data_IF_342417893349
#
_entry.id   IF_342417893349
#
_cell.length_a   1.000
_cell.length_b   1.000
_cell.length_c   1.000
_cell.angle_alpha   90.00
_cell.angle_beta   90.00
_cell.angle_gamma   90.00
#
_symmetry.space_group_name_H-M   'P 1'
#
loop_
_entity.id
_entity.type
_entity.pdbx_description
1 polymer ?
#
# COMPACT_ATOMS: atom_id res chain seq x y z
N UNK A 1 15.91 -45.75 43.08
CA UNK A 1 15.62 -44.39 43.09
C UNK A 1 16.95 -43.90 41.93
N UNK A 2 17.98 -44.31 41.22
CA UNK A 2 18.86 -43.87 40.84
C UNK A 2 18.64 -43.40 39.69
N UNK A 3 17.98 -44.06 38.74
CA UNK A 3 17.28 -44.21 37.57
C UNK A 3 16.41 -43.08 37.02
N UNK A 4 15.61 -42.73 37.84
CA UNK A 4 14.57 -41.36 37.45
C UNK A 4 14.62 -40.21 37.58
N UNK A 5 16.60 -39.85 38.17
CA UNK A 5 17.81 -38.39 37.69
C UNK A 5 17.99 -38.17 36.88
N UNK A 6 18.23 -39.48 36.28
CA UNK A 6 19.05 -39.52 35.01
C UNK A 6 18.01 -39.15 33.49
N UNK A 7 16.73 -39.44 33.73
CA UNK A 7 15.68 -39.16 32.66
C UNK A 7 15.44 -37.67 33.06
N UNK A 8 15.05 -37.31 34.15
CA UNK A 8 14.57 -35.50 34.37
C UNK A 8 15.64 -35.09 34.25
N UNK A 9 17.25 -35.16 34.37
CA UNK A 9 18.23 -34.53 33.88
C UNK A 9 18.53 -33.95 32.59
N UNK A 10 18.33 -35.35 31.52
CA UNK A 10 18.28 -35.02 30.07
C UNK A 10 16.95 -34.34 30.15
N UNK A 11 16.37 -34.47 30.00
CA UNK A 11 15.08 -33.91 29.41
C UNK A 11 15.32 -32.28 29.87
N UNK A 12 15.89 -31.96 30.99
CA UNK A 12 16.12 -30.60 31.39
C UNK A 12 17.19 -29.75 30.47
N UNK A 13 18.31 -30.85 30.01
CA UNK A 13 19.43 -30.11 28.63
C UNK A 13 18.57 -30.33 27.84
N UNK A 14 17.89 -31.37 27.26
CA UNK A 14 17.00 -31.16 26.04
C UNK A 14 16.11 -30.07 25.61
N UNK A 15 15.24 -29.49 27.04
CA UNK A 15 14.20 -28.34 26.58
C UNK A 15 15.26 -27.11 26.40
N UNK A 16 16.66 -26.89 27.17
CA UNK A 16 17.10 -26.24 27.20
C UNK A 16 18.60 -25.76 25.85
N UNK A 17 18.47 -26.72 24.78
CA UNK A 17 18.87 -26.72 23.41
C UNK A 17 17.98 -26.16 22.51
N UNK A 18 16.62 -26.18 22.30
CA UNK A 18 15.97 -25.87 21.51
C UNK A 18 15.34 -24.24 21.40
N UNK A 19 16.10 -23.35 21.80
CA UNK A 19 15.59 -21.66 21.80
C UNK A 19 16.59 -20.89 22.15
N UNK A 20 18.12 -21.29 21.67
CA UNK A 20 19.26 -20.67 21.39
C UNK A 20 19.12 -20.35 19.80
N UNK A 21 17.93 -18.86 20.00
CA UNK A 21 18.04 -18.03 18.74
C UNK A 21 19.30 -16.88 19.21
N UNK A 22 20.10 -16.67 18.80
CA UNK A 22 20.74 -15.67 18.63
C UNK A 22 20.15 -14.50 18.91
N UNK A 23 20.19 -13.90 20.06
CA UNK A 23 19.30 -12.49 20.06
C UNK A 23 18.88 -11.71 18.84
N UNK A 24 18.26 -11.57 18.35
CA UNK A 24 17.59 -10.87 17.40
C UNK A 24 18.31 -9.30 17.71
N UNK A 25 19.26 -8.65 17.13
CA UNK A 25 19.68 -7.32 17.56
C UNK A 25 18.25 -6.25 17.34
N UNK A 26 17.64 -5.54 18.43
CA UNK A 26 16.62 -4.58 18.40
C UNK A 26 16.75 -3.81 17.25
N UNK A 27 15.83 -3.54 16.49
CA UNK A 27 15.84 -2.94 15.11
C UNK A 27 16.37 -1.07 15.73
N UNK A 28 17.01 -0.41 15.27
CA UNK A 28 17.38 0.59 15.34
C UNK A 28 17.04 1.69 14.34
N UNK A 29 16.83 1.29 13.40
CA UNK A 29 16.00 2.08 12.71
C UNK A 29 14.86 1.74 11.82
N UNK A 30 13.84 2.34 12.00
CA UNK A 30 12.34 2.19 10.42
C UNK A 30 13.06 2.71 9.07
N UNK A 31 12.81 2.40 8.37
CA UNK A 31 12.63 3.08 7.40
C UNK A 31 11.72 2.94 6.59
N UNK A 32 11.02 3.68 6.53
CA UNK A 32 9.60 3.86 5.82
C UNK A 32 9.39 4.00 4.15
N UNK A 33 8.73 3.00 3.39
CA UNK A 33 8.99 2.99 2.24
C UNK A 33 7.79 2.89 1.42
N UNK A 34 7.62 4.08 0.74
CA UNK A 34 6.34 3.88 -0.39
C UNK A 34 6.70 4.08 -2.04
N UNK A 35 5.73 3.37 -2.29
CA UNK A 35 6.27 3.45 -4.20
C UNK A 35 5.29 3.93 -4.96
N UNK A 36 5.00 4.85 -5.99
CA UNK A 36 3.88 4.89 -6.70
C UNK A 36 4.75 4.26 -8.26
N UNK A 37 3.74 4.06 -9.17
CA UNK A 37 4.40 2.92 -9.82
C UNK A 37 3.40 3.24 -11.42
N UNK A 38 3.82 2.35 -12.37
CA UNK A 38 2.67 2.72 -13.75
C UNK A 38 1.65 1.96 -13.90
N UNK A 39 1.36 1.30 -12.35
CA UNK A 39 -0.15 0.42 -12.31
C UNK A 39 0.43 -0.05 -11.79
N UNK A 40 -1.39 -1.14 -11.07
CA UNK A 40 -0.95 -2.13 -10.31
C UNK A 40 -0.78 -4.02 -10.51
N UNK A 41 -0.27 -4.77 -10.49
CA UNK A 41 0.48 -5.86 -10.88
C UNK A 41 -0.48 -6.52 -11.77
N UNK A 42 -1.64 -6.82 -10.77
CA UNK A 42 -2.56 -7.26 -11.70
C UNK A 42 -2.55 -7.22 -12.85
N UNK A 43 -3.10 -5.87 -13.07
CA UNK A 43 -3.54 -5.35 -14.29
C UNK A 43 -2.43 -5.23 -15.88
N UNK A 44 -1.50 -5.27 -14.88
CA UNK A 44 0.01 -4.86 -15.67
C UNK A 44 0.80 -6.55 -15.81
N UNK A 45 -0.20 -7.39 -15.50
CA UNK A 45 0.75 -8.71 -15.47
C UNK A 45 2.04 -8.90 -14.77
N UNK A 46 2.27 -8.40 -13.57
CA UNK A 46 3.35 -8.09 -13.15
C UNK A 46 4.54 -7.22 -13.64
N UNK A 47 4.40 -6.60 -14.89
CA UNK A 47 4.96 -5.67 -15.65
C UNK A 47 5.25 -4.39 -15.48
N UNK A 48 4.56 -3.83 -13.90
CA UNK A 48 4.71 -2.72 -13.37
C UNK A 48 6.04 -1.72 -13.32
N UNK A 49 5.98 -0.76 -13.17
CA UNK A 49 7.27 -0.24 -12.82
C UNK A 49 7.26 0.89 -11.73
N UNK A 50 8.39 1.39 -11.23
CA UNK A 50 8.51 2.19 -10.45
C UNK A 50 8.27 3.72 -11.32
N UNK A 51 7.44 4.48 -10.89
CA UNK A 51 7.79 5.89 -11.54
C UNK A 51 7.97 6.93 -10.15
N UNK A 52 7.79 6.90 -8.62
CA UNK A 52 8.28 7.11 -7.52
C UNK A 52 9.05 6.72 -6.53
N UNK A 53 9.83 6.77 -5.59
CA UNK A 53 10.25 6.27 -4.47
C UNK A 53 10.00 7.25 -3.43
N UNK A 54 9.85 6.74 -2.21
CA UNK A 54 10.32 7.75 -0.92
C UNK A 54 10.57 6.82 -0.04
N UNK A 55 11.60 7.02 0.66
CA UNK A 55 12.56 6.39 1.94
C UNK A 55 12.68 7.16 3.03
N UNK A 56 11.66 6.88 4.10
CA UNK A 56 12.25 8.60 5.43
C UNK A 56 12.61 7.38 6.54
N UNK A 57 13.51 7.41 7.17
CA UNK A 57 14.18 6.96 7.78
C UNK A 57 14.15 7.33 9.74
N UNK A 58 13.62 7.05 10.27
CA UNK A 58 13.34 7.13 11.84
C UNK A 58 14.04 6.61 12.85
N UNK A 59 14.72 6.87 13.89
CA UNK A 59 15.09 5.70 14.84
C UNK A 59 13.57 5.34 15.45
N UNK A 60 13.94 3.84 16.25
CA UNK A 60 13.10 3.20 17.03
C UNK A 60 12.34 3.89 18.23
N UNK A 61 13.94 4.74 19.12
CA UNK A 61 13.50 5.44 20.09
C UNK A 61 12.94 6.42 19.57
N UNK A 62 12.42 7.47 18.59
CA UNK A 62 11.83 8.41 18.06
C UNK A 62 10.17 7.81 17.97
N UNK A 63 10.12 6.76 17.09
CA UNK A 63 8.68 5.80 17.22
C UNK A 63 8.17 5.52 18.63
N UNK A 64 8.77 5.32 19.88
CA UNK A 64 8.57 4.69 20.98
C UNK A 64 7.55 6.33 21.54
N UNK A 65 8.79 7.40 21.17
CA UNK A 65 7.81 8.17 21.92
C UNK A 65 6.54 8.76 22.07
N UNK A 66 5.41 7.84 20.73
CA UNK A 66 4.32 7.97 21.04
C UNK A 66 3.88 9.52 20.17
N UNK A 67 5.10 10.35 19.62
CA UNK A 67 4.57 11.13 18.97
C UNK A 67 5.32 11.68 17.44
N UNK A 68 4.90 12.42 16.67
CA UNK A 68 5.34 12.19 15.30
C UNK A 68 6.88 12.85 15.33
N UNK A 69 7.66 12.27 15.02
CA UNK A 69 9.26 12.15 15.18
C UNK A 69 9.64 13.28 14.11
N UNK A 70 10.26 14.16 14.80
CA UNK A 70 11.21 15.61 14.55
C UNK A 70 12.48 15.18 13.63
N UNK A 71 13.01 14.43 14.03
CA UNK A 71 14.08 13.91 13.27
C UNK A 71 14.05 12.41 12.19
N UNK A 72 14.09 13.19 11.19
CA UNK A 72 14.07 11.80 10.02
C UNK A 72 14.99 12.38 9.02
N UNK A 73 15.51 10.71 8.27
CA UNK A 73 16.29 11.70 6.95
C UNK A 73 15.50 11.02 5.75
N UNK A 74 15.96 11.62 4.99
CA UNK A 74 14.91 11.62 3.64
C UNK A 74 15.51 11.61 2.34
N UNK A 75 14.94 10.22 1.37
CA UNK A 75 15.58 10.07 0.20
C UNK A 75 13.85 10.05 -0.81
N UNK A 76 13.55 10.84 -1.40
CA UNK A 76 12.63 10.62 -2.36
C UNK A 76 13.11 11.05 -3.93
N UNK A 77 12.72 10.15 -4.98
CA UNK A 77 13.84 9.92 -6.56
C UNK A 77 12.06 9.83 -7.21
N UNK A 78 11.80 10.58 -8.16
CA UNK A 78 11.20 9.98 -9.45
C UNK A 78 12.18 9.67 -10.61
N UNK A 79 11.01 8.76 -11.73
CA UNK A 79 11.89 8.30 -12.24
C UNK A 79 11.23 7.49 -13.48
N UNK A 80 11.87 7.48 -14.09
CA UNK A 80 11.19 7.51 -15.97
C UNK A 80 10.78 6.14 -16.11
N UNK A 81 9.76 5.52 -16.06
CA UNK A 81 9.39 3.87 -16.40
C UNK A 81 10.13 3.34 -17.23
N UNK A 82 10.16 4.16 -18.54
CA UNK A 82 10.40 3.21 -19.60
C UNK A 82 9.00 2.34 -20.00
N UNK A 83 7.72 2.58 -19.78
CA UNK A 83 6.54 1.98 -19.71
C UNK A 83 5.38 3.44 -19.73
N UNK A 84 4.44 2.84 -20.68
CA UNK A 84 3.33 3.66 -20.27
C UNK A 84 2.65 3.53 -18.99
N UNK A 85 2.52 4.93 -18.36
CA UNK A 85 1.47 5.26 -17.17
C UNK A 85 0.69 4.87 -17.25
N UNK A 86 -0.24 3.78 -16.58
CA UNK A 86 -1.89 4.12 -17.03
C UNK A 86 -2.56 5.28 -16.26
N UNK A 87 -3.87 5.28 -17.13
CA UNK A 87 -4.68 6.24 -16.88
C UNK A 87 -5.12 6.69 -15.29
N UNK A 88 -5.43 5.16 -14.89
CA UNK A 88 -5.79 5.23 -13.23
C UNK A 88 -4.69 5.75 -12.92
N UNK A 89 -3.09 5.10 -12.81
CA UNK A 89 -2.08 5.69 -12.51
C UNK A 89 -2.02 7.00 -11.98
N UNK A 90 -1.95 7.37 -13.49
CA UNK A 90 -2.10 8.91 -13.31
C UNK A 90 -2.98 9.61 -12.51
N UNK A 91 -4.23 9.46 -12.32
CA UNK A 91 -4.98 10.05 -12.26
C UNK A 91 -4.88 10.03 -10.37
N UNK A 92 -4.60 9.05 -10.24
CA UNK A 92 -4.20 9.21 -8.62
C UNK A 92 -3.13 9.84 -8.14
N UNK A 93 -1.93 9.60 -8.95
CA UNK A 93 -0.61 9.88 -8.43
C UNK A 93 0.11 11.17 -9.02
N UNK A 94 -1.06 11.73 -10.14
CA UNK A 94 -0.53 12.92 -10.80
C UNK A 94 0.82 13.19 -11.56
N UNK A 95 1.58 11.75 -11.44
CA UNK A 95 2.34 11.63 -12.12
C UNK A 95 2.23 10.97 -13.99
N UNK A 96 2.93 11.62 -15.01
CA UNK A 96 2.37 11.35 -16.01
C UNK A 96 4.20 10.94 -17.12
N UNK A 97 3.69 10.23 -18.00
CA UNK A 97 5.04 9.87 -18.93
C UNK A 97 5.75 11.32 -19.27
N UNK A 98 4.92 12.50 -19.63
CA UNK A 98 5.61 13.68 -19.82
C UNK A 98 6.32 14.49 -18.62
N UNK A 99 5.95 14.55 -17.66
CA UNK A 99 6.15 15.00 -16.39
C UNK A 99 7.67 13.79 -16.22
N UNK A 100 7.75 12.48 -15.98
CA UNK A 100 8.56 11.61 -15.75
C UNK A 100 9.80 11.56 -17.16
N UNK A 101 9.66 12.50 -18.47
CA UNK A 101 10.22 12.40 -19.64
C UNK A 101 11.74 12.50 -19.16
N UNK A 102 12.31 13.24 -18.84
CA UNK A 102 13.19 13.91 -18.57
C UNK A 102 14.30 13.59 -17.19
N UNK A 103 13.59 12.72 -16.46
CA UNK A 103 13.99 11.62 -15.34
C UNK A 103 14.93 10.84 -15.43
N UNK A 104 15.59 10.20 -14.86
CA UNK A 104 16.31 8.93 -14.99
C UNK A 104 16.13 7.35 -14.60
N UNK A 105 15.91 7.02 -15.54
CA UNK A 105 15.96 5.71 -15.29
C UNK A 105 16.01 4.97 -13.66
N UNK A 106 15.36 4.21 -12.92
CA UNK A 106 16.16 3.01 -11.98
C UNK A 106 17.46 2.47 -12.80
N UNK A 107 18.14 2.77 -11.80
CA UNK A 107 19.80 2.20 -12.03
C UNK A 107 21.03 1.94 -11.28
N UNK A 108 21.86 1.44 -11.38
CA UNK A 108 22.19 1.30 -10.46
C UNK A 108 22.97 1.96 -9.37
N UNK A 109 23.04 3.49 -10.13
CA UNK A 109 23.55 4.56 -8.97
C UNK A 109 22.51 4.81 -8.17
N UNK A 110 20.95 4.55 -8.43
CA UNK A 110 19.76 4.29 -7.72
C UNK A 110 19.81 3.17 -6.42
N UNK A 111 20.61 2.02 -6.47
CA UNK A 111 20.42 0.83 -6.24
C UNK A 111 21.59 1.67 -4.86
N UNK A 112 22.91 2.13 -5.43
CA UNK A 112 24.23 2.68 -4.32
C UNK A 112 23.73 3.45 -3.79
N UNK A 113 22.65 4.36 -4.33
CA UNK A 113 21.79 6.20 -3.54
C UNK A 113 21.26 4.73 -2.33
N UNK A 114 20.58 4.19 -2.49
CA UNK A 114 19.61 3.24 -1.55
C UNK A 114 20.37 3.04 -0.15
N UNK A 115 21.41 1.90 -0.77
CA UNK A 115 22.64 1.76 0.27
C UNK A 115 23.49 2.61 0.74
N UNK A 116 23.36 3.40 0.46
CA UNK A 116 24.62 4.63 1.07
C UNK A 116 23.13 4.78 2.26
N UNK A 117 21.94 5.65 2.01
CA UNK A 117 20.82 6.03 2.75
C UNK A 117 20.65 4.96 3.88
N UNK A 118 20.64 3.66 3.33
CA UNK A 118 20.52 2.84 4.58
C UNK A 118 21.32 2.50 5.27
N UNK A 119 22.75 2.58 5.25
CA UNK A 119 23.95 2.42 5.73
C UNK A 119 24.30 3.96 6.44
N UNK A 120 23.75 4.84 6.13
CA UNK A 120 23.48 6.09 6.57
C UNK A 120 23.24 5.92 8.57
N UNK A 121 22.64 5.36 8.58
CA UNK A 121 21.41 5.01 9.57
C UNK A 121 21.96 4.16 10.67
N UNK A 122 21.63 4.21 12.03
CA UNK A 122 22.22 3.40 13.03
C UNK A 122 21.24 1.66 12.60
N UNK A 123 22.11 0.93 12.55
CA UNK A 123 21.59 -0.35 12.25
C UNK A 123 21.60 -1.43 13.69
N UNK A 124 20.48 -2.63 13.34
CA UNK A 124 19.77 -2.84 12.47
C UNK A 124 18.73 -1.52 11.59
N UNK A 125 18.85 -1.86 10.48
CA UNK A 125 17.47 -1.00 10.13
C UNK A 125 17.00 -2.03 9.29
N UNK A 126 15.41 -1.49 9.46
CA UNK A 126 14.14 -2.40 9.02
C UNK A 126 12.81 -1.53 7.63
N UNK A 127 12.94 -1.87 6.57
CA UNK A 127 12.11 -1.51 5.71
C UNK A 127 10.74 -1.61 6.13
N UNK A 128 9.77 -0.41 5.86
CA UNK A 128 8.17 -0.45 6.82
C UNK A 128 7.30 -0.11 5.78
N UNK A 129 6.87 -0.59 5.02
CA UNK A 129 5.56 -0.78 4.11
C UNK A 129 3.87 -1.19 3.90
N UNK A 130 3.48 -0.63 3.73
CA UNK A 130 2.45 -0.55 3.63
C UNK A 130 1.51 -1.95 2.75
N UNK A 131 1.41 -3.18 2.78
CA UNK A 131 1.27 -4.52 2.01
C UNK A 131 2.24 -4.50 1.15
N UNK A 132 3.41 -4.07 1.78
CA UNK A 132 4.52 -4.05 1.15
C UNK A 132 4.86 -5.92 0.69
N UNK A 133 4.41 -6.66 1.07
CA UNK A 133 4.88 -8.10 0.79
C UNK A 133 4.22 -8.54 -0.50
N UNK A 134 3.24 -8.10 -1.01
CA UNK A 134 2.45 -8.01 -2.00
C UNK A 134 2.63 -6.87 -2.65
N UNK A 135 3.29 -5.91 -2.54
CA UNK A 135 3.47 -5.09 -3.68
C UNK A 135 4.99 -4.64 -3.57
N UNK A 136 5.69 -3.82 -2.71
CA UNK A 136 6.52 -2.53 -2.79
C UNK A 136 7.73 -3.31 -3.02
N UNK A 137 7.65 -4.44 -1.86
CA UNK A 137 9.46 -4.97 -1.53
C UNK A 137 9.43 -6.31 -3.00
N UNK A 138 8.38 -7.05 -3.14
CA UNK A 138 8.82 -7.53 -4.55
C UNK A 138 8.85 -6.47 -5.94
N UNK A 139 8.23 -5.80 -5.81
CA UNK A 139 8.34 -4.47 -6.93
C UNK A 139 9.92 -4.12 -7.12
N UNK A 140 10.23 -3.56 -5.60
CA UNK A 140 11.76 -3.40 -5.35
C UNK A 140 12.63 -3.48 -6.03
N UNK A 141 12.83 -4.97 -5.07
CA UNK A 141 13.71 -6.63 -5.63
C UNK A 141 13.49 -6.62 -7.12
N UNK A 142 12.57 -6.96 -7.83
CA UNK A 142 12.63 -7.03 -9.47
C UNK A 142 13.48 -5.44 -10.31
N UNK A 143 13.32 -4.45 -9.35
CA UNK A 143 13.93 -3.07 -10.25
C UNK A 143 15.32 -3.73 -9.95
N UNK A 144 16.05 -3.28 -8.50
CA UNK A 144 16.71 -3.99 -8.43
C UNK A 144 17.50 -5.27 -8.61
N UNK A 145 17.12 -5.91 -8.68
CA UNK A 145 17.70 -7.49 -9.44
C UNK A 145 18.06 -6.74 -11.03
N UNK A 146 17.07 -6.31 -12.13
CA UNK A 146 17.30 -5.89 -13.23
C UNK A 146 18.81 -4.92 -13.37
N UNK A 147 18.68 -4.48 -12.04
CA UNK A 147 20.68 -3.34 -12.56
C UNK A 147 21.54 -4.47 -12.09
N UNK A 148 21.68 -5.73 -11.55
CA UNK A 148 22.19 -6.65 -11.15
C UNK A 148 23.19 -6.47 -10.04
N UNK A 149 22.64 -5.56 -9.21
CA UNK A 149 23.00 -5.31 -7.78
C UNK A 149 22.22 -5.71 -6.95
N UNK A 150 22.58 -5.47 -5.54
CA UNK A 150 21.79 -6.01 -4.20
C UNK A 150 21.68 -5.13 -3.41
N UNK A 151 20.40 -4.85 -2.73
CA UNK A 151 20.57 -4.19 -1.21
C UNK A 151 21.42 -5.13 -0.04
N UNK A 152 21.94 -4.35 0.66
CA UNK A 152 22.20 -4.92 1.73
C UNK A 152 21.92 -6.22 2.23
N UNK A 153 22.49 -7.17 2.76
CA UNK A 153 21.85 -8.94 3.15
C UNK A 153 21.49 -8.38 4.99
N UNK A 154 21.63 -7.01 5.55
CA UNK A 154 21.00 -7.28 6.74
C UNK A 154 19.77 -6.29 6.81
N UNK A 155 19.42 -5.84 5.87
CA UNK A 155 17.96 -4.95 5.21
C UNK A 155 17.04 -5.96 6.04
N UNK A 156 16.29 -5.62 7.14
CA UNK A 156 15.28 -6.20 7.16
C UNK A 156 13.85 -5.85 6.72
N UNK A 157 13.13 -6.19 7.11
CA UNK A 157 11.50 -5.43 6.44
C UNK A 157 10.29 -5.67 7.11
N UNK A 158 9.46 -5.31 7.53
CA UNK A 158 7.79 -5.67 7.65
C UNK A 158 7.01 -5.42 6.87
N UNK A 159 5.57 -5.90 7.19
CA UNK A 159 4.14 -5.46 6.55
C UNK A 159 3.42 -4.76 7.76
N UNK A 160 3.23 -3.40 7.41
CA UNK A 160 2.46 -2.80 8.57
C UNK A 160 0.98 -3.10 8.02
N UNK A 161 0.60 -3.68 7.45
CA UNK A 161 -1.12 -4.21 6.38
C UNK A 161 -1.13 -5.12 7.93
N UNK A 162 -0.30 -6.36 8.40
CA UNK A 162 -0.12 -7.42 9.05
C UNK A 162 -0.17 -7.04 10.55
N UNK A 163 0.82 -5.76 10.72
CA UNK A 163 1.11 -5.04 11.72
C UNK A 163 0.21 -4.58 12.45
N UNK A 164 -0.64 -3.98 11.71
CA UNK A 164 -1.78 -3.20 12.01
C UNK A 164 -2.80 -3.92 12.90
N UNK A 165 -3.18 -5.29 11.95
CA UNK A 165 -4.23 -5.95 12.49
C UNK A 165 -3.92 -7.00 13.06
N UNK A 166 -2.81 -7.30 13.52
CA UNK A 166 -2.00 -8.59 14.61
C UNK A 166 -2.27 -7.26 16.15
N UNK A 167 -1.68 -5.93 16.01
CA UNK A 167 -1.38 -5.23 17.27
C UNK A 167 -2.53 -4.73 17.61
N UNK A 168 -3.61 -4.41 16.46
CA UNK A 168 -5.34 -4.11 16.93
C UNK A 168 -6.10 -5.12 17.80
N UNK A 169 -6.28 -6.46 17.28
CA UNK A 169 -6.51 -7.41 17.89
C UNK A 169 -5.70 -8.01 19.05
N UNK A 170 -4.31 -7.78 19.25
CA UNK A 170 -3.92 -7.89 20.65
C UNK A 170 -4.15 -6.70 21.72
N UNK A 171 -4.67 -5.50 21.13
CA UNK A 171 -5.09 -4.96 21.93
C UNK A 171 -6.72 -4.79 22.84
N UNK A 172 -7.57 -5.38 21.26
CA UNK A 172 -8.79 -5.72 21.54
C UNK A 172 -8.93 -6.68 23.15
N UNK A 173 -8.24 -7.50 22.81
CA UNK A 173 -8.45 -9.22 23.94
C UNK A 173 -7.96 -8.73 24.57
N UNK A 174 -6.44 -7.50 25.14
CA UNK A 174 -6.19 -6.79 26.29
C UNK A 174 -7.01 -6.20 27.22
N UNK A 175 -8.07 -5.59 26.43
CA UNK A 175 -9.45 -4.62 26.69
C UNK A 175 -10.12 -5.61 27.12
N UNK A 176 -10.60 -6.68 26.63
CA UNK A 176 -11.77 -7.37 27.04
C UNK A 176 -11.30 -8.45 28.10
N UNK A 177 -10.18 -8.74 28.30
CA UNK A 177 -10.17 -9.63 29.63
C UNK A 177 -9.85 -8.54 30.66
N UNK A 178 -9.25 -7.66 30.73
CA UNK A 178 -9.54 -6.27 31.52
C UNK A 178 -11.14 -5.70 32.06
N UNK A 179 -11.70 -5.81 31.30
CA UNK A 179 -13.37 -5.73 31.43
C UNK A 179 -13.64 -6.59 31.91
N UNK A 180 -13.52 -7.86 31.92
CA UNK A 180 -13.84 -9.28 32.76
C UNK A 180 -13.27 -9.34 34.00
N UNK A 181 -12.16 -9.14 34.21
CA UNK A 181 -11.54 -8.94 35.51
C UNK A 181 -12.26 -7.49 36.38
N UNK A 182 -12.45 -6.77 35.90
CA UNK A 182 -13.30 -5.85 36.41
C UNK A 182 -14.75 -6.43 37.17
N UNK A 183 -15.44 -6.85 36.00
CA UNK A 183 -16.24 -7.27 36.34
C UNK A 183 -16.93 -8.62 37.64
N UNK A 184 -15.93 -9.13 37.72
CA UNK A 184 -15.40 -10.53 38.71
C UNK A 184 -14.99 -10.21 40.27
N UNK A 185 -14.57 -9.04 39.76
CA UNK A 185 -13.59 -8.02 40.91
C UNK A 185 -14.80 -7.05 42.08
N UNK A 186 -15.50 -6.73 40.81
CA UNK A 186 -16.85 -6.41 41.49
C UNK A 186 -17.80 -6.92 42.15
N UNK A 187 -18.02 -8.56 41.64
CA UNK A 187 -19.13 -9.23 42.07
C UNK A 187 -18.50 -10.08 43.73
N UNK A 188 -17.26 -9.99 44.16
CA UNK A 188 -16.32 -10.20 45.60
C UNK A 188 -16.31 -9.19 46.12
N UNK A 189 -17.09 -7.72 46.45
CA UNK A 189 -17.17 -6.88 46.47
C UNK A 189 -18.20 -6.82 47.58
N UNK A 190 -19.31 -7.45 47.60
CA UNK A 190 -21.01 -7.49 47.73
C UNK A 190 -21.12 -9.08 48.92
N UNK A 191 -20.33 -9.26 49.79
CA UNK A 191 -21.17 -9.86 50.55
C UNK A 191 -21.03 -9.52 52.18
N UNK A 192 -22.43 -9.02 52.12
CA UNK A 192 -22.85 -8.86 53.83
C UNK A 192 -24.28 -8.52 53.61
N UNK A 193 -25.17 -9.04 53.42
CA UNK A 193 -26.38 -9.30 54.49
C UNK A 193 -27.47 -10.08 53.74
N UNK A 194 -28.18 -11.20 53.68
CA UNK A 194 -28.68 -11.73 54.88
C UNK A 194 -30.35 -12.41 54.02
N UNK A 195 -30.84 -13.15 53.59
CA UNK A 195 -32.37 -14.07 53.22
C UNK A 195 -33.06 -14.21 52.22
N UNK A 196 -33.37 -15.22 51.27
CA UNK A 196 -34.55 -15.78 50.98
C UNK A 196 -35.74 -15.28 50.62
N UNK A 197 -36.03 -15.55 49.63
CA UNK A 197 -37.00 -16.93 49.13
C UNK A 197 -37.21 -17.00 47.69
N UNK A 198 -37.56 -17.75 46.73
CA UNK A 198 -38.42 -18.08 45.73
C UNK A 198 -38.24 -18.43 44.39
N UNK A 199 -38.49 -19.41 44.18
CA UNK A 199 -38.29 -20.12 42.67
C UNK A 199 -38.69 -19.72 41.31
N UNK A 200 -38.43 -20.59 40.72
CA UNK A 200 -38.58 -20.88 39.36
C UNK A 200 -38.78 -19.65 38.11
N UNK A 201 -37.85 -20.03 37.26
CA UNK A 201 -37.84 -21.37 35.93
C UNK A 201 -36.94 -21.06 35.49
N UNK A 202 -36.59 -22.43 34.46
CA UNK A 202 -35.79 -22.94 33.75
C UNK A 202 -35.92 -22.58 32.55
N UNK A 203 -34.86 -22.54 31.63
CA UNK A 203 -34.27 -22.23 29.98
C UNK A 203 -33.45 -21.92 29.40
N UNK A 204 -32.71 -22.32 28.20
CA UNK A 204 -31.83 -21.75 27.19
C UNK A 204 -30.35 -21.72 27.66
N UNK A 205 -29.76 -22.92 27.62
CA UNK A 205 -28.46 -23.06 26.97
C UNK A 205 -28.11 -21.88 25.34
N UNK A 206 -27.70 -21.61 25.66
CA UNK A 206 -26.93 -21.21 23.96
C UNK A 206 -25.31 -21.71 24.43
N UNK A 207 -24.58 -22.68 23.96
CA UNK A 207 -23.00 -22.81 23.71
C UNK A 207 -22.46 -21.64 22.39
N UNK A 208 -21.70 -21.21 23.22
CA UNK A 208 -20.92 -20.05 22.56
C UNK A 208 -19.70 -21.38 22.04
N UNK A 209 -20.00 -21.92 20.78
CA UNK A 209 -19.31 -22.35 19.44
C UNK A 209 -17.97 -21.32 19.09
N UNK A 210 -16.62 -22.34 19.21
CA UNK A 210 -15.52 -21.16 19.12
C UNK A 210 -15.52 -21.14 17.30
N UNK A 211 -15.30 -19.71 16.75
CA UNK A 211 -15.79 -19.53 15.34
C UNK A 211 -14.30 -19.52 15.20
N UNK A 212 -13.38 -20.32 14.85
CA UNK A 212 -12.24 -20.41 14.40
C UNK A 212 -12.30 -20.77 12.69
N UNK A 213 -12.43 -19.70 12.03
CA UNK A 213 -11.90 -19.92 10.75
C UNK A 213 -11.23 -17.94 9.96
N UNK A 214 -9.99 -17.86 10.25
CA UNK A 214 -8.91 -17.30 9.51
C UNK A 214 -8.34 -17.09 8.50
N UNK A 215 -8.55 -18.27 7.45
CA UNK A 215 -7.81 -18.54 6.48
C UNK A 215 -8.42 -18.32 4.97
N UNK A 216 -9.65 -18.23 5.21
CA UNK A 216 -10.86 -18.33 3.83
C UNK A 216 -11.23 -17.38 3.28
N UNK A 217 -11.49 -16.36 4.20
CA UNK A 217 -11.80 -15.09 4.28
C UNK A 217 -10.98 -13.99 3.64
N UNK A 218 -9.68 -14.11 3.18
CA UNK A 218 -9.02 -13.84 2.63
C UNK A 218 -9.14 -13.87 0.90
N UNK A 219 -9.35 -15.03 0.24
CA UNK A 219 -10.05 -15.82 -1.02
C UNK A 219 -10.98 -15.06 -1.18
N UNK A 220 -11.87 -14.65 -0.67
CA UNK A 220 -13.36 -14.12 -0.59
C UNK A 220 -13.37 -12.53 -1.15
N UNK A 221 -12.22 -11.85 -0.28
CA UNK A 221 -12.34 -10.54 -0.63
C UNK A 221 -11.08 -10.43 -1.62
N UNK A 222 -10.36 -11.31 -1.75
CA UNK A 222 -10.15 -11.20 -3.64
C UNK A 222 -11.02 -11.31 -4.32
N UNK A 223 -11.28 -12.35 -4.14
CA UNK A 223 -12.41 -13.11 -5.16
C UNK A 223 -13.63 -11.78 -5.33
N UNK A 224 -13.84 -11.01 -4.52
CA UNK A 224 -15.52 -9.96 -4.45
C UNK A 224 -14.28 -8.91 -5.23
N UNK A 225 -13.26 -8.05 -5.30
CA UNK A 225 -12.44 -7.13 -5.79
C UNK A 225 -12.58 -8.03 -7.57
N UNK A 226 -11.74 -9.00 -7.58
CA UNK A 226 -12.11 -9.82 -9.09
C UNK A 226 -12.89 -9.73 -9.48
N UNK A 227 -14.48 -9.75 -8.98
CA UNK A 227 -15.67 -9.99 -9.68
C UNK A 227 -16.04 -8.80 -10.15
N UNK A 228 -15.49 -8.00 -9.11
CA UNK A 228 -16.12 -6.26 -9.99
C UNK A 228 -15.21 -5.84 -11.21
N UNK A 229 -13.66 -6.49 -10.98
CA UNK A 229 -12.61 -6.18 -11.86
C UNK A 229 -12.68 -7.03 -13.28
N UNK A 230 -13.84 -8.24 -12.89
CA UNK A 230 -14.37 -8.79 -14.22
C UNK A 230 -15.11 -7.99 -15.23
N UNK A 231 -15.96 -7.29 -14.84
CA UNK A 231 -16.77 -6.66 -15.79
C UNK A 231 -15.88 -5.49 -16.29
N UNK A 232 -14.86 -4.96 -15.65
CA UNK A 232 -14.28 -3.79 -16.26
C UNK A 232 -13.09 -4.53 -17.47
N UNK A 233 -12.78 -5.89 -17.16
CA UNK A 233 -12.06 -6.24 -18.58
C UNK A 233 -12.51 -6.27 -19.70
N UNK A 234 -13.77 -6.62 -19.55
CA UNK A 234 -14.23 -6.31 -21.02
C UNK A 234 -13.79 -4.80 -21.98
N UNK A 235 -13.92 -3.96 -20.83
CA UNK A 235 -14.09 -2.44 -21.62
C UNK A 235 -12.13 -2.38 -21.71
N UNK A 236 -11.14 -2.80 -20.89
CA UNK A 236 -9.49 -3.22 -20.88
C UNK A 236 -9.61 -4.01 -21.88
N UNK A 237 -10.00 -4.83 -22.41
CA UNK A 237 -9.41 -5.62 -24.20
C UNK A 237 -9.59 -4.64 -25.05
N UNK A 238 -10.23 -3.41 -24.81
CA UNK A 238 -10.72 -2.76 -26.18
C UNK A 238 -9.28 -1.80 -26.07
N UNK A 239 -8.59 -1.54 -25.29
CA UNK A 239 -7.76 -0.88 -24.64
C UNK A 239 -6.27 -1.35 -24.90
N UNK A 240 -6.38 -2.59 -24.77
CA UNK A 240 -4.85 -3.10 -24.99
C UNK A 240 -4.60 -3.57 -26.23
N UNK A 241 -5.32 -3.56 -27.35
CA UNK A 241 -5.56 -3.58 -28.85
C UNK A 241 -4.57 -2.45 -29.38
N UNK A 242 -5.07 -1.02 -28.74
CA UNK A 242 -4.36 0.04 -28.99
C UNK A 242 -2.84 0.29 -28.39
N UNK A 243 -2.70 -0.41 -27.88
CA UNK A 243 -1.34 -0.35 -27.30
C UNK A 243 0.18 -1.52 -28.13
N UNK A 244 -0.67 -2.03 -29.20
CA UNK A 244 0.73 -3.53 -29.51
C UNK A 244 1.09 -2.11 -31.07
N UNK A 245 0.54 -1.45 -31.09
CA UNK A 245 1.40 -0.03 -32.44
C UNK A 245 1.97 1.31 -32.07
N UNK A 246 3.28 0.64 -31.74
CA UNK A 246 4.20 1.73 -31.65
C UNK A 246 4.73 2.38 -32.94
N UNK A 247 4.55 3.64 -32.85
CA UNK A 247 5.46 3.82 -34.38
C UNK A 247 7.07 4.02 -33.92
N UNK A 248 7.15 3.58 -34.98
CA UNK A 248 9.12 3.71 -35.19
C UNK A 248 9.32 5.01 -35.29
N UNK A 249 10.49 5.54 -34.35
CA UNK A 249 11.44 6.81 -34.76
C UNK A 249 11.10 7.73 -35.81
N UNK A 250 10.71 7.91 -36.42
CA UNK A 250 11.01 8.36 -37.92
C UNK A 250 11.91 10.03 -37.69
N UNK A 251 13.58 9.60 -38.10
CA UNK A 251 14.52 10.98 -38.10
C UNK A 251 14.01 11.53 -39.48
N UNK A 252 13.85 12.89 -38.60
CA UNK A 252 13.31 13.91 -39.23
C UNK A 252 14.62 14.29 -40.09
N UNK A 253 15.26 14.23 -40.76
CA UNK A 253 16.42 14.83 -41.30
C UNK A 253 15.80 16.20 -42.48
N UNK A 254 15.09 17.15 -41.62
CA UNK A 254 15.02 18.58 -42.72
C UNK A 254 16.09 19.34 -41.12
N UNK A 255 17.09 20.47 -41.82
CA UNK A 255 17.43 21.43 -41.57
C UNK A 255 17.24 22.54 -41.45
N UNK A 256 16.06 23.26 -41.82
CA UNK A 256 15.50 24.19 -42.42
C UNK A 256 14.10 24.61 -41.38
N UNK A 257 14.30 24.35 -40.20
CA UNK A 257 12.91 24.73 -39.37
C UNK A 257 13.62 25.50 -37.86
N UNK A 258 14.81 25.94 -37.91
CA UNK A 258 15.42 26.47 -36.68
C UNK A 258 15.33 28.16 -36.88
N UNK A 259 14.91 28.65 -37.14
CA UNK A 259 14.69 29.99 -36.90
C UNK A 259 15.57 30.40 -36.04
N UNK A 260 17.10 30.65 -35.90
CA UNK A 260 17.92 31.43 -35.00
C UNK A 260 17.72 32.97 -35.44
N UNK A 261 17.57 33.75 -34.52
CA UNK A 261 17.76 34.84 -34.97
C UNK A 261 19.23 35.71 -34.28
N UNK A 262 19.91 36.60 -35.69
CA UNK A 262 20.74 36.63 -35.22
C UNK A 262 21.02 38.40 -34.59
N UNK A 263 22.04 38.85 -34.09
CA UNK A 263 22.39 39.44 -32.82
C UNK A 263 21.68 41.29 -33.13
N UNK A 264 21.99 41.74 -32.36
CA UNK A 264 20.75 43.39 -32.69
C UNK A 264 21.65 44.87 -33.28
N UNK A 265 20.87 45.27 -33.98
CA UNK A 265 20.71 47.03 -33.98
C UNK A 265 20.18 47.76 -33.40
N UNK A 266 20.96 49.14 -33.11
CA UNK A 266 19.98 50.14 -32.05
C UNK A 266 18.84 50.80 -32.26
N UNK A 267 18.12 51.11 -32.11
CA UNK A 267 17.20 52.47 -32.28
C UNK A 267 16.06 52.35 -33.08
N UNK A 268 14.71 51.71 -32.43
CA UNK A 268 13.40 52.01 -33.54
C UNK A 268 12.60 51.46 -31.76
N UNK A 269 11.65 52.60 -31.96
CA UNK A 269 10.37 52.42 -30.81
C UNK A 269 9.35 51.81 -31.40
N UNK A 270 9.02 50.62 -30.77
CA UNK A 270 8.23 49.52 -31.37
C UNK A 270 6.43 49.89 -29.89
N UNK A 271 6.01 50.44 -30.92
CA UNK A 271 4.59 50.91 -30.35
C UNK A 271 3.74 49.58 -30.53
N UNK A 272 2.95 48.98 -29.51
CA UNK A 272 2.04 48.03 -28.68
C UNK A 272 0.86 48.35 -29.64
N UNK A 273 0.15 47.49 -30.76
CA UNK A 273 -0.66 47.31 -31.29
C UNK A 273 -1.22 45.96 -31.09
N UNK A 274 -2.34 45.82 -30.01
CA UNK A 274 -3.51 44.85 -30.24
C UNK A 274 -3.91 44.55 -31.45
N UNK A 275 -3.74 43.60 -31.89
CA UNK A 275 -4.99 43.01 -32.92
C UNK A 275 -5.77 41.36 -32.78
N UNK A 276 -6.63 41.83 -31.66
CA UNK A 276 -7.72 40.40 -31.48
C UNK A 276 -8.54 40.23 -33.56
N UNK A 277 -8.93 39.48 -33.21
CA UNK A 277 -9.35 38.87 -34.30
C UNK A 277 -9.19 38.39 -35.64
N UNK A 278 -8.48 37.02 -35.74
CA UNK A 278 -9.03 36.09 -36.99
C UNK A 278 -7.98 34.81 -36.91
N UNK A 279 -8.42 33.91 -36.62
CA UNK A 279 -7.83 32.36 -36.97
C UNK A 279 -8.90 31.81 -36.59
N UNK A 280 -10.46 31.56 -36.92
CA UNK A 280 -11.22 30.44 -36.60
C UNK A 280 -11.74 30.04 -37.60
N UNK A 281 -11.03 29.55 -38.67
CA UNK A 281 -11.20 28.44 -39.91
C UNK A 281 -10.80 26.91 -40.11
N UNK A 282 -11.20 25.75 -40.12
CA UNK A 282 -11.73 24.57 -40.99
C UNK A 282 -10.79 23.28 -39.54
N UNK A 283 -12.26 22.96 -39.28
CA UNK A 283 -12.26 21.78 -39.31
C UNK A 283 -13.85 21.11 -38.71
N UNK A 284 -14.48 21.42 -38.89
CA UNK A 284 -15.99 20.70 -38.51
C UNK A 284 -16.47 20.35 -39.45
N UNK A 285 -16.75 19.12 -39.56
CA UNK A 285 -17.48 17.98 -40.58
C UNK A 285 -18.42 16.96 -39.73
N UNK A 286 -19.65 17.28 -38.92
CA UNK A 286 -20.12 16.43 -38.40
C UNK A 286 -21.46 16.53 -39.55
N UNK A 287 -22.31 15.21 -39.58
CA UNK A 287 -23.55 14.96 -40.69
C UNK A 287 -24.33 15.50 -40.33
N UNK A 288 -25.25 16.16 -40.91
CA UNK A 288 -26.77 16.29 -40.60
C UNK A 288 -27.56 15.21 -40.67
N UNK A 289 -28.64 15.48 -39.55
CA UNK A 289 -29.93 14.60 -39.41
C UNK A 289 -30.47 14.26 -40.76
N UNK A 290 -30.72 12.79 -40.42
CA UNK A 290 -32.03 12.32 -41.65
C UNK A 290 -32.90 12.35 -40.57
N UNK A 291 -34.18 12.61 -41.20
CA UNK A 291 -35.68 12.57 -41.01
C UNK A 291 -35.71 10.83 -41.17
N UNK A 292 -36.24 10.20 -40.40
CA UNK A 292 -36.83 8.89 -41.12
C UNK A 292 -38.14 9.23 -40.20
N UNK A 293 -38.81 8.82 -41.40
CA UNK A 293 -40.45 8.73 -41.08
C UNK A 293 -40.98 7.69 -40.42
N UNK A 294 -42.22 7.49 -39.84
CA UNK A 294 -42.73 6.61 -38.86
C UNK A 294 -42.58 5.19 -38.91
N UNK A 295 -42.10 4.34 -37.94
CA UNK A 295 -42.92 2.96 -37.92
C UNK A 295 -42.51 2.61 -36.63
N UNK A 296 -43.75 1.87 -36.19
CA UNK A 296 -44.60 1.63 -34.81
C UNK A 296 -43.79 0.66 -34.32
N UNK A 297 -43.52 1.78 -32.98
CA UNK A 297 -43.05 0.63 -32.00
C UNK A 297 -43.84 -0.13 -30.89
N UNK A 298 -43.40 -1.60 -30.74
CA UNK A 298 -44.39 -2.29 -29.91
C UNK A 298 -44.26 -1.98 -28.16
N UNK A 299 -45.05 -2.59 -27.58
CA UNK A 299 -45.60 -2.02 -26.63
C UNK A 299 -44.21 -2.74 -24.88
N UNK A 300 -43.89 -1.21 -24.36
CA UNK A 300 -43.19 -1.06 -23.07
C UNK A 300 -43.17 -2.33 -22.53
N UNK A 301 -42.11 -3.09 -22.00
CA UNK A 301 -41.32 -3.87 -20.74
C UNK A 301 -41.78 -3.21 -19.48
N UNK A 302 -42.35 -3.76 -18.99
CA UNK A 302 -42.65 -3.11 -16.97
C UNK A 302 -41.80 -2.76 -16.28
N UNK A 303 -41.97 -1.87 -15.67
CA UNK A 303 -41.13 -0.89 -14.60
C UNK A 303 -40.24 -1.85 -13.93
N UNK A 304 -39.19 -1.93 -13.93
CA UNK A 304 -38.29 -2.75 -12.50
C UNK A 304 -38.68 -2.55 -11.57
N UNK A 305 -39.05 -3.22 -10.73
CA UNK A 305 -39.43 -3.38 -9.30
C UNK A 305 -38.24 -2.73 -8.60
N UNK A 306 -38.46 -1.74 -7.45
CA UNK A 306 -37.85 -1.16 -6.36
C UNK A 306 -37.23 -2.00 -5.64
N UNK A 307 -35.67 -2.70 -6.03
CA UNK A 307 -35.14 -4.10 -5.13
C UNK A 307 -35.06 -2.85 -4.25
N UNK A 308 -35.36 -4.16 -3.07
CA UNK A 308 -35.36 -3.64 -1.67
C UNK A 308 -34.11 -3.21 -1.16
N UNK A 309 -33.44 -2.55 -0.39
CA UNK A 309 -32.26 -1.64 -0.06
C UNK A 309 -31.26 -2.85 0.38
N UNK A 310 -30.56 -3.18 -0.40
CA UNK A 310 -29.46 -4.29 0.01
C UNK A 310 -28.99 -4.10 1.35
N UNK A 311 -28.99 -5.20 2.03
CA UNK A 311 -28.89 -5.00 3.73
C UNK A 311 -27.23 -4.57 3.01
N UNK A 312 -26.84 -4.23 3.96
CA UNK A 312 -24.95 -3.07 4.06
C UNK A 312 -24.72 -4.57 4.62
N UNK A 313 -23.84 -4.96 3.86
CA UNK A 313 -22.85 -6.09 4.15
C UNK A 313 -22.14 -5.13 5.04
N UNK A 314 -21.83 -6.10 6.52
CA UNK A 314 -20.65 -5.87 7.46
C UNK A 314 -19.32 -6.41 6.69
N UNK A 315 -18.77 -5.25 6.12
CA UNK A 315 -17.47 -5.83 5.48
C UNK A 315 -16.33 -5.71 6.59
N UNK A 316 -16.13 -5.76 7.54
CA UNK A 316 -15.32 -5.30 9.02
C UNK A 316 -14.78 -4.27 8.97
N UNK A 317 -13.64 -4.35 9.62
CA UNK A 317 -12.53 -2.93 9.91
C UNK A 317 -11.47 -3.01 8.45
N UNK A 318 -11.82 -1.79 7.69
CA UNK A 318 -10.78 -1.62 6.92
C UNK A 318 -9.25 -1.44 7.28
N UNK A 319 -8.40 -2.04 7.05
CA UNK A 319 -7.08 -2.02 6.91
C UNK A 319 -5.86 -0.90 6.01
N UNK A 320 -7.14 -0.29 4.96
CA UNK A 320 -6.16 0.82 4.53
C UNK A 320 -5.44 1.65 4.92
N UNK A 321 -4.44 2.23 4.16
CA UNK A 321 -3.46 3.10 4.92
C UNK A 321 -4.17 4.38 5.48
N UNK A 322 -5.16 5.14 4.29
CA UNK A 322 -6.12 6.47 4.86
C UNK A 322 -7.30 5.86 6.44
N UNK A 323 -7.63 4.39 6.16
CA UNK A 323 -8.68 4.21 7.15
C UNK A 323 -7.89 3.61 8.26
N UNK A 324 -6.59 3.57 8.61
CA UNK A 324 -5.78 3.08 9.56
C UNK A 324 -5.82 4.61 10.39
N UNK A 325 -5.11 5.49 9.98
CA UNK A 325 -4.51 6.84 9.86
C UNK A 325 -5.78 7.28 10.28
N UNK A 326 -7.00 7.47 9.65
CA UNK A 326 -7.93 8.27 10.11
C UNK A 326 -8.39 7.13 11.89
N UNK A 327 -8.69 5.77 11.70
CA UNK A 327 -8.92 5.52 12.83
C UNK A 327 -7.86 5.93 14.13
N UNK A 328 -6.76 6.07 14.12
CA UNK A 328 -5.61 6.33 14.67
C UNK A 328 -5.19 7.77 15.28
N UNK A 329 -5.67 8.53 14.45
CA UNK A 329 -5.44 9.77 15.10
C UNK A 329 -6.41 10.85 15.08
N UNK A 330 -7.42 10.21 14.40
CA UNK A 330 -8.50 10.73 14.45
C UNK A 330 -8.73 11.95 13.12
N UNK A 331 -7.80 12.41 12.29
CA UNK A 331 -7.20 12.93 10.99
C UNK A 331 -7.85 12.87 10.00
N UNK A 332 -8.43 13.45 9.35
CA UNK A 332 -8.51 13.16 7.67
C UNK A 332 -6.73 12.73 7.01
N UNK A 333 -7.11 11.63 6.25
CA UNK A 333 -5.90 11.63 4.98
C UNK A 333 -5.40 12.66 4.20
N UNK A 334 -4.19 12.89 3.92
CA UNK A 334 -3.77 14.28 3.44
C UNK A 334 -2.71 13.55 2.52
N UNK A 335 -2.50 14.56 1.25
CA UNK A 335 -1.60 13.98 0.04
C UNK A 335 -1.40 12.57 -0.31
N UNK A 336 -2.43 11.96 0.06
CA UNK A 336 -2.39 10.31 -0.44
C UNK A 336 -2.26 10.39 -2.12
N UNK A 337 -1.48 9.47 -2.45
CA UNK A 337 -1.20 8.82 -3.35
C UNK A 337 0.27 9.86 -4.08
N UNK A 338 0.98 10.73 -3.10
CA UNK A 338 2.18 10.86 -3.56
C UNK A 338 3.06 10.16 -2.24
N UNK A 339 3.89 9.73 -2.77
CA UNK A 339 4.89 8.41 -1.96
C UNK A 339 5.49 9.34 -0.39
N UNK A 340 5.87 10.44 -0.57
CA UNK A 340 5.98 10.84 0.57
C UNK A 340 4.99 11.09 1.66
N UNK A 341 3.63 11.17 1.05
CA UNK A 341 2.50 11.56 1.75
C UNK A 341 1.87 10.74 2.77
N UNK A 342 1.99 9.08 1.64
CA UNK A 342 1.86 7.84 2.27
C UNK A 342 2.27 7.82 3.49
N UNK A 343 3.75 7.63 3.36
CA UNK A 343 4.91 7.60 3.92
C UNK A 343 5.01 8.35 5.25
N UNK A 344 4.55 9.69 5.29
CA UNK A 344 4.36 10.87 6.61
C UNK A 344 3.20 9.81 7.36
N UNK A 345 2.27 9.63 6.68
CA UNK A 345 1.00 8.94 7.45
C UNK A 345 1.48 7.89 7.91
N UNK A 346 2.12 6.63 7.34
CA UNK A 346 2.36 5.51 7.87
C UNK A 346 3.28 5.47 9.15
N UNK A 347 4.33 6.83 8.90
CA UNK A 347 4.64 7.14 9.96
C UNK A 347 4.27 7.71 11.65
N UNK A 348 3.24 8.51 11.12
CA UNK A 348 2.16 8.88 12.05
C UNK A 348 1.43 7.50 12.84
N UNK A 349 1.05 6.92 11.90
CA UNK A 349 0.22 5.21 12.32
C UNK A 349 1.77 4.35 13.59
N UNK A 350 2.60 4.59 12.56
CA UNK A 350 3.22 3.37 13.26
C UNK A 350 4.07 4.47 14.83
N UNK A 351 3.83 5.61 14.80
CA UNK A 351 4.35 6.72 16.18
C UNK A 351 3.22 6.75 17.05
N UNK A 352 1.93 6.67 16.61
CA UNK A 352 0.64 6.51 17.80
C UNK A 352 0.31 4.92 18.40
N UNK A 353 1.13 3.92 17.40
CA UNK A 353 1.39 2.18 18.29
C UNK A 353 2.36 2.47 19.15
N UNK A 354 3.15 3.32 18.85
CA UNK A 354 4.46 3.84 19.83
C UNK A 354 5.46 2.34 20.37
N UNK A 355 5.48 1.92 21.45
CA UNK A 355 6.18 0.79 21.74
C UNK A 355 5.26 -0.84 21.19
N UNK A 356 4.11 -0.33 21.06
CA UNK A 356 3.17 -1.62 20.78
C UNK A 356 3.87 -1.91 19.19
N UNK A 357 4.20 -0.80 18.63
CA UNK A 357 4.14 -1.32 17.30
C UNK A 357 6.04 -1.95 16.85
N UNK A 358 6.96 -1.12 17.54
CA UNK A 358 7.97 -1.14 17.50
C UNK A 358 8.56 -2.80 18.43
N UNK A 359 7.96 -3.04 19.40
CA UNK A 359 8.16 -4.66 19.86
C UNK A 359 7.51 -5.52 18.78
N UNK A 360 6.24 -5.46 18.15
CA UNK A 360 5.86 -6.38 17.22
C UNK A 360 6.83 -6.89 15.91
N UNK A 361 7.36 -5.24 15.43
CA UNK A 361 8.46 -4.95 15.01
C UNK A 361 9.92 -6.16 14.75
N UNK A 362 9.87 -5.68 15.98
CA UNK A 362 11.22 -7.25 16.42
C UNK A 362 11.07 -8.31 16.50
N UNK A 363 9.98 -8.90 16.55
CA UNK A 363 9.73 -10.31 16.94
C UNK A 363 9.69 -10.36 15.34
N UNK A 364 8.73 -10.12 14.37
CA UNK A 364 8.03 -10.38 13.04
C UNK A 364 8.82 -9.67 11.73
N UNK A 365 10.40 -9.17 12.25
CA UNK A 365 10.67 -8.52 10.89
C UNK A 365 11.55 -9.62 10.12
N UNK A 366 11.39 -9.87 9.16
CA UNK A 366 12.38 -11.03 7.99
C UNK A 366 13.10 -10.42 7.37
N UNK A 367 14.65 -10.57 6.44
CA UNK A 367 15.36 -10.49 5.89
C UNK A 367 14.56 -10.08 4.35
N UNK A 368 15.07 -8.92 4.40
CA UNK A 368 14.33 -8.34 2.94
C UNK A 368 15.06 -8.66 1.35
N UNK A 369 16.25 -9.64 1.66
CA UNK A 369 17.14 -10.92 0.64
C UNK A 369 16.02 -12.38 0.66
N UNK A 370 15.20 -12.22 1.64
CA UNK A 370 14.10 -13.67 1.46
C UNK A 370 12.80 -12.93 0.76
N UNK A 371 12.77 -11.71 0.81
CA UNK A 371 11.72 -11.88 -0.40
C UNK A 371 11.32 -11.84 -2.16
N UNK A 372 10.71 -12.28 -2.46
CA UNK A 372 10.93 -13.16 -3.74
C UNK A 372 10.54 -11.28 -4.82
N UNK A 373 11.14 -11.66 -6.01
CA UNK A 373 11.33 -10.49 -6.90
C UNK A 373 10.15 -11.05 -7.72
N UNK A 374 9.34 -9.83 -8.09
CA UNK A 374 8.11 -9.73 -8.46
C UNK A 374 8.45 -10.40 -9.69
N UNK A 375 7.72 -11.24 -10.61
CA UNK A 375 7.68 -12.33 -12.18
C UNK A 375 6.66 -11.74 -12.88
N UNK A 376 6.81 -11.24 -14.26
CA UNK A 376 5.90 -11.21 -14.72
C UNK A 376 4.82 -12.55 -15.07
N UNK A 377 3.64 -12.77 -15.34
CA UNK A 377 2.99 -13.62 -15.48
C UNK A 377 3.15 -14.44 -14.21
N UNK A 378 3.84 -14.14 -13.26
CA UNK A 378 3.40 -14.98 -11.90
C UNK A 378 3.18 -14.81 -10.72
N UNK A 379 1.81 -15.35 -9.97
CA UNK A 379 1.17 -14.65 -8.99
C UNK A 379 2.42 -14.48 -7.66
N UNK A 380 1.94 -12.81 -7.44
CA UNK A 380 2.61 -12.11 -6.29
C UNK A 380 2.45 -13.24 -5.13
N UNK A 381 3.49 -13.60 -4.20
CA UNK A 381 3.32 -14.24 -2.95
C UNK A 381 3.41 -15.17 -3.64
N UNK A 382 3.55 -16.72 -4.22
CA UNK A 382 3.53 -17.71 -4.62
C UNK A 382 5.12 -18.28 -4.52
#
# INVERSE_FOLDING_TARGET
MILKSLINARNKYFIQMSTWREPVSEIKTFVFLDLESTGLPLYENNKTRITELCLTAVQSEHIRLGVFPRVQNKLNLCFNPCKLISADAEKITGLSNFLLENTKVFSQETVSSINNFLNHNPQPVCLVAHNGLNFDYPLLKREVDKTKEALDDNVLCVDTLIAFREIECEQQIKNENAAEEKTKNAEKGESSSVVASGEDTIDATQSKVPVEFTANYDKLLVTACETIAGDKLLFSAESQIKNETTPQKQIISNRNLLGIPKKPTVGESIKILDFSVESKMKNETTPQEQFITSISLPPNPKKPKIVESRKKLDYGVSYKLGDVFSRLTKKAPSNSHQADGDVQMLIMCAATLGDSFVDWCNQNAKKFSDIPAMVPGKKIGT
#
